data_IF_613755676801
#
_entry.id   IF_613755676801
#
_cell.length_a   1.000
_cell.length_b   1.000
_cell.length_c   1.000
_cell.angle_alpha   90.00
_cell.angle_beta   90.00
_cell.angle_gamma   90.00
#
_symmetry.space_group_name_H-M   'P 1'
#
loop_
_entity.id
_entity.type
_entity.pdbx_description
1 polymer ?
#
# COMPACT_ATOMS: atom_id res chain seq x y z
N UNK A 1 -26.21 -12.07 -26.11
CA UNK A 1 -25.13 -12.11 -25.71
C UNK A 1 -23.63 -11.67 -26.52
N UNK A 2 -23.81 -11.30 -27.96
CA UNK A 2 -22.28 -11.10 -28.62
C UNK A 2 -22.11 -9.36 -28.41
N UNK A 3 -22.90 -8.77 -28.99
CA UNK A 3 -22.94 -6.97 -28.77
C UNK A 3 -22.27 -6.59 -27.87
N UNK A 4 -23.01 -7.12 -26.30
CA UNK A 4 -22.45 -6.76 -25.09
C UNK A 4 -20.77 -7.12 -24.78
N UNK A 5 -20.36 -8.13 -25.54
CA UNK A 5 -18.58 -8.67 -25.63
C UNK A 5 -18.35 -7.28 -26.34
N UNK A 6 -18.90 -6.72 -27.46
CA UNK A 6 -18.20 -5.69 -28.64
C UNK A 6 -18.42 -4.46 -27.59
N UNK A 7 -19.09 -4.30 -26.48
CA UNK A 7 -19.46 -2.75 -26.36
C UNK A 7 -18.20 -2.74 -25.33
N UNK A 8 -18.09 -3.97 -24.12
CA UNK A 8 -17.43 -4.07 -23.70
C UNK A 8 -15.97 -3.80 -23.83
N UNK A 9 -15.23 -4.78 -25.24
CA UNK A 9 -14.18 -4.20 -25.47
C UNK A 9 -13.77 -3.34 -26.08
N UNK A 10 -14.75 -2.55 -26.91
CA UNK A 10 -14.54 -0.57 -26.63
C UNK A 10 -14.24 0.18 -25.88
N UNK A 11 -15.01 -0.04 -24.93
CA UNK A 11 -15.22 0.78 -23.52
C UNK A 11 -13.86 0.42 -22.80
N UNK A 12 -13.23 -0.82 -22.56
CA UNK A 12 -11.83 -1.36 -22.59
C UNK A 12 -10.73 -0.29 -22.83
N UNK A 13 -10.55 -0.58 -24.10
CA UNK A 13 -9.15 -0.10 -25.39
C UNK A 13 -9.36 1.69 -24.51
N UNK A 14 -10.61 2.58 -24.18
CA UNK A 14 -10.95 4.14 -24.22
C UNK A 14 -10.15 3.98 -22.36
N UNK A 15 -10.31 3.30 -21.90
CA UNK A 15 -9.93 3.44 -20.18
C UNK A 15 -8.71 3.42 -20.11
N UNK A 16 -7.58 2.34 -20.76
CA UNK A 16 -6.35 2.40 -21.09
C UNK A 16 -6.02 3.71 -21.55
N UNK A 17 -6.44 4.37 -22.62
CA UNK A 17 -5.78 5.20 -22.81
C UNK A 17 -5.97 6.58 -22.02
N UNK A 18 -7.01 6.97 -21.26
CA UNK A 18 -7.34 7.86 -20.46
C UNK A 18 -6.39 7.32 -19.29
N UNK A 19 -5.67 6.51 -18.61
CA UNK A 19 -4.83 5.84 -17.97
C UNK A 19 -3.27 6.57 -18.24
N UNK A 20 -2.93 6.46 -19.43
CA UNK A 20 -1.96 7.08 -19.68
C UNK A 20 -1.85 8.69 -19.91
N UNK A 21 -2.55 9.39 -20.19
CA UNK A 21 -2.99 10.69 -20.77
C UNK A 21 -2.75 11.57 -19.08
N UNK A 22 -3.47 10.89 -17.64
CA UNK A 22 -3.27 11.21 -16.74
C UNK A 22 -1.91 11.10 -15.93
N UNK A 23 -1.21 10.82 -16.26
CA UNK A 23 0.68 10.44 -16.07
C UNK A 23 1.28 11.94 -16.06
N UNK A 24 0.72 13.39 -17.15
CA UNK A 24 1.09 13.92 -17.32
C UNK A 24 0.38 15.31 -16.55
N UNK A 25 -0.91 15.48 -16.35
CA UNK A 25 -1.38 15.79 -15.02
C UNK A 25 -0.91 15.99 -14.09
N UNK A 26 -0.07 15.29 -13.60
CA UNK A 26 0.41 14.78 -11.70
C UNK A 26 1.77 15.40 -12.05
N UNK A 27 2.42 16.20 -12.68
CA UNK A 27 3.56 17.25 -12.78
C UNK A 27 3.47 17.76 -11.77
N UNK A 28 3.82 18.60 -10.45
CA UNK A 28 3.73 19.36 -9.42
C UNK A 28 3.90 20.53 -10.62
N UNK A 29 3.24 21.98 -9.72
CA UNK A 29 3.57 23.21 -10.58
C UNK A 29 4.61 23.58 -10.21
N UNK A 30 5.87 24.16 -11.02
CA UNK A 30 6.92 24.66 -10.66
C UNK A 30 6.89 25.68 -9.55
N UNK A 31 6.64 24.73 -7.71
CA UNK A 31 6.89 25.32 -7.37
C UNK A 31 8.53 25.37 -6.66
N UNK A 32 8.44 27.06 -6.25
CA UNK A 32 9.65 26.86 -5.71
C UNK A 32 10.72 26.24 -5.01
N UNK A 33 12.06 25.84 -5.50
CA UNK A 33 12.82 24.59 -5.67
C UNK A 33 12.78 24.62 -3.72
N UNK A 34 12.89 22.99 -3.31
CA UNK A 34 13.30 23.35 -1.71
C UNK A 34 14.43 24.08 -2.02
N UNK A 35 15.14 24.86 -0.76
CA UNK A 35 16.07 25.05 -0.78
C UNK A 35 17.12 23.99 0.06
N UNK A 36 17.68 23.48 -1.21
CA UNK A 36 19.44 22.33 -1.13
C UNK A 36 19.83 22.86 -0.09
N UNK A 37 20.25 22.47 1.30
CA UNK A 37 21.37 22.48 1.74
C UNK A 37 22.78 22.09 1.18
N UNK A 38 23.28 22.91 1.22
CA UNK A 38 24.73 22.38 0.67
C UNK A 38 24.93 20.50 0.64
N UNK A 39 25.18 19.86 0.40
CA UNK A 39 25.55 18.78 0.17
C UNK A 39 26.23 18.42 0.97
N UNK A 40 26.86 17.58 2.03
CA UNK A 40 27.89 17.00 2.98
C UNK A 40 28.90 16.84 1.63
N UNK A 41 30.18 17.35 2.18
CA UNK A 41 31.63 16.95 1.28
C UNK A 41 31.38 14.83 0.93
N UNK A 42 31.99 14.88 -0.17
CA UNK A 42 31.68 13.70 -0.53
C UNK A 42 32.45 12.95 0.39
N UNK A 43 32.25 11.86 1.14
CA UNK A 43 32.97 10.81 1.51
C UNK A 43 33.82 9.99 0.55
N UNK A 44 34.80 10.03 1.20
CA UNK A 44 36.17 9.32 0.34
C UNK A 44 35.54 7.79 -0.58
N UNK A 45 35.97 8.07 -1.59
CA UNK A 45 35.55 6.66 -1.76
C UNK A 45 35.91 5.35 -1.70
N UNK A 46 35.51 4.52 -1.30
CA UNK A 46 35.94 3.09 -1.16
C UNK A 46 36.76 2.58 -2.21
N UNK A 47 38.30 2.47 -1.45
CA UNK A 47 39.00 1.85 -2.44
C UNK A 47 38.96 0.60 -3.24
N UNK A 48 38.65 0.65 -4.44
CA UNK A 48 37.96 -0.56 -5.29
C UNK A 48 38.84 -1.81 -4.65
N UNK A 49 38.17 -2.68 -4.30
CA UNK A 49 38.25 -3.80 -4.25
C UNK A 49 38.32 -4.70 -5.23
N UNK A 50 39.25 -5.08 -6.18
CA UNK A 50 39.35 -6.04 -7.25
C UNK A 50 38.49 -7.07 -7.20
N UNK A 51 37.46 -7.38 -7.85
CA UNK A 51 36.56 -8.71 -7.41
C UNK A 51 37.23 -9.91 -8.15
N UNK A 52 37.24 -11.05 -7.62
CA UNK A 52 38.27 -11.96 -7.93
C UNK A 52 37.63 -12.28 -9.20
N UNK A 53 38.37 -13.11 -10.25
CA UNK A 53 38.04 -13.56 -11.83
C UNK A 53 36.73 -14.72 -11.50
N UNK A 54 35.59 -14.81 -11.91
CA UNK A 54 34.73 -15.44 -12.29
C UNK A 54 35.03 -17.16 -12.92
N UNK A 55 34.72 -18.06 -11.45
CA UNK A 55 35.00 -19.70 -11.92
C UNK A 55 34.50 -20.34 -13.43
N UNK A 56 35.00 -20.58 -14.61
CA UNK A 56 34.58 -20.62 -15.95
C UNK A 56 33.25 -21.88 -15.62
N UNK A 57 31.78 -21.84 -16.17
CA UNK A 57 30.66 -22.40 -16.01
C UNK A 57 31.07 -23.79 -17.52
N UNK A 58 31.08 -24.67 -16.59
CA UNK A 58 31.07 -26.36 -17.38
C UNK A 58 29.77 -26.00 -18.32
N UNK A 59 29.91 -26.65 -19.51
CA UNK A 59 28.77 -26.84 -21.03
C UNK A 59 27.63 -27.74 -20.02
N UNK A 60 26.44 -26.81 -20.20
CA UNK A 60 25.11 -27.42 -20.41
C UNK A 60 25.30 -28.56 -20.50
N UNK A 61 25.08 -29.79 -19.80
CA UNK A 61 24.75 -31.29 -20.49
C UNK A 61 23.05 -31.40 -20.42
N UNK A 62 22.27 -31.78 -21.91
CA UNK A 62 21.15 -31.53 -22.04
C UNK A 62 20.29 -32.55 -21.48
N UNK A 63 19.54 -31.80 -19.99
CA UNK A 63 18.75 -32.75 -19.54
C UNK A 63 17.48 -33.13 -20.64
N UNK A 64 17.24 -33.97 -20.56
CA UNK A 64 15.96 -34.67 -20.72
C UNK A 64 14.94 -34.25 -19.90
N UNK A 65 13.81 -33.58 -20.42
CA UNK A 65 12.76 -33.17 -19.44
C UNK A 65 11.59 -34.40 -19.31
N UNK A 66 11.42 -34.71 -18.48
CA UNK A 66 11.01 -36.01 -17.87
C UNK A 66 9.16 -35.55 -18.02
N UNK A 67 8.42 -35.94 -19.24
CA UNK A 67 7.00 -35.84 -19.09
C UNK A 67 6.31 -35.83 -17.84
N UNK A 68 5.72 -34.66 -17.76
CA UNK A 68 4.56 -34.64 -16.20
C UNK A 68 3.73 -36.00 -16.55
N UNK A 69 3.87 -36.21 -14.77
CA UNK A 69 3.17 -37.65 -14.55
C UNK A 69 1.52 -37.20 -14.06
N UNK A 70 0.67 -38.09 -14.29
CA UNK A 70 -0.33 -37.66 -14.46
C UNK A 70 -1.02 -37.89 -12.87
N UNK A 71 -1.36 -37.18 -12.10
CA UNK A 71 -1.99 -37.06 -10.83
C UNK A 71 -3.13 -38.55 -10.44
N UNK A 72 -2.60 -38.98 -9.52
CA UNK A 72 -3.56 -40.55 -8.88
C UNK A 72 -4.84 -39.78 -8.53
N UNK A 73 -5.78 -40.64 -9.07
CA UNK A 73 -7.16 -40.02 -9.46
C UNK A 73 -7.40 -41.12 -7.80
N UNK A 74 -8.33 -40.18 -6.60
CA UNK A 74 -9.15 -40.52 -5.72
C UNK A 74 -8.28 -40.79 -4.47
N UNK A 75 -8.25 -39.52 -3.51
CA UNK A 75 -8.00 -39.57 -2.42
C UNK A 75 -8.13 -38.22 -1.70
N UNK A 76 -9.49 -38.33 -1.52
CA UNK A 76 -10.45 -37.25 -0.94
C UNK A 76 -10.10 -36.99 0.78
N UNK A 77 -8.28 -36.56 1.11
CA UNK A 77 -8.41 -36.31 2.42
C UNK A 77 -9.36 -35.57 2.96
N UNK A 78 -9.87 -35.90 3.64
CA UNK A 78 -10.33 -34.97 4.89
C UNK A 78 -9.96 -33.77 5.63
N UNK A 79 -10.17 -32.75 4.82
CA UNK A 79 -9.51 -31.59 5.40
C UNK A 79 -9.45 -31.62 7.33
N UNK A 80 -8.29 -31.53 7.95
CA UNK A 80 -8.33 -31.66 9.29
C UNK A 80 -9.11 -30.43 9.62
N UNK A 81 -9.76 -30.69 10.94
CA UNK A 81 -10.33 -29.81 11.33
C UNK A 81 -9.34 -28.32 11.96
N UNK A 82 -9.56 -26.90 11.36
CA UNK A 82 -8.76 -26.04 12.10
C UNK A 82 -8.27 -26.55 13.10
N UNK A 83 -6.93 -26.02 14.21
CA UNK A 83 -6.94 -26.39 15.66
C UNK A 83 -7.89 -25.08 16.13
N UNK A 84 -8.37 -25.19 17.07
CA UNK A 84 -8.71 -24.22 18.52
C UNK A 84 -8.61 -23.30 18.53
N UNK A 85 -9.18 -21.94 17.87
CA UNK A 85 -8.68 -20.74 18.35
C UNK A 85 -8.56 -20.55 19.60
N UNK A 86 -7.14 -20.22 20.45
CA UNK A 86 -7.10 -19.71 22.06
C UNK A 86 -7.76 -19.00 22.40
N UNK A 87 -8.71 -19.30 23.68
CA UNK A 87 -9.68 -18.05 24.16
C UNK A 87 -9.04 -17.00 24.26
N UNK A 88 -9.74 -15.41 24.17
CA UNK A 88 -8.55 -14.65 24.70
C UNK A 88 -8.78 -14.77 25.99
N UNK A 89 -7.26 -13.72 26.71
CA UNK A 89 -7.23 -13.77 28.20
C UNK A 89 -8.28 -13.50 28.70
N UNK A 90 -8.40 -13.85 29.60
CA UNK A 90 -9.60 -13.11 30.70
C UNK A 90 -9.30 -11.49 31.15
N UNK A 91 -10.14 -10.24 30.43
CA UNK A 91 -9.99 -9.06 30.83
C UNK A 91 -9.49 -8.55 31.87
N UNK A 92 -8.94 -9.04 32.88
CA UNK A 92 -8.86 -8.73 34.45
C UNK A 92 -7.20 -8.47 34.71
N UNK A 93 -6.35 -9.28 34.09
CA UNK A 93 -5.26 -9.17 34.27
C UNK A 93 -4.00 -8.48 34.24
N UNK A 94 -4.91 -7.36 34.38
CA UNK A 94 -3.73 -5.93 34.58
C UNK A 94 -2.99 -6.23 35.83
N UNK A 95 -1.67 -6.86 36.26
CA UNK A 95 -1.37 -6.62 37.53
C UNK A 95 -1.30 -5.24 37.77
N UNK A 96 -1.47 -5.41 39.20
CA UNK A 96 -0.87 -4.47 39.85
C UNK A 96 0.43 -4.49 39.92
N UNK A 97 1.18 -3.18 39.97
CA UNK A 97 2.75 -3.16 40.50
C UNK A 97 2.87 -4.24 41.68
N UNK A 98 3.72 -5.05 41.49
CA UNK A 98 4.54 -5.78 42.26
C UNK A 98 4.55 -4.88 43.57
N UNK A 99 3.69 -4.92 44.63
CA UNK A 99 3.83 -3.98 46.12
C UNK A 99 5.35 -5.07 46.26
N UNK A 100 6.18 -3.62 46.71
CA UNK A 100 7.31 -4.59 47.19
C UNK A 100 8.72 -4.16 46.45
N UNK A 101 8.93 -2.93 45.79
CA UNK A 101 10.37 -2.54 45.46
C UNK A 101 10.55 -1.89 46.43
N UNK A 102 11.25 -1.89 47.74
CA UNK A 102 12.28 -1.50 49.15
C UNK A 102 12.62 0.19 48.63
N UNK A 103 12.96 1.02 48.72
CA UNK A 103 13.58 2.27 48.50
C UNK A 103 14.72 1.74 48.42
N UNK A 104 15.93 1.58 47.70
CA UNK A 104 16.81 1.77 47.52
C UNK A 104 17.38 2.54 47.52
N UNK A 105 17.81 3.08 48.43
CA UNK A 105 18.66 4.43 48.89
C UNK A 105 20.12 4.13 48.15
N UNK A 106 20.52 5.53 47.89
CA UNK A 106 22.61 4.99 47.23
C UNK A 106 22.63 3.66 47.97
N UNK A 107 23.58 3.20 47.09
CA UNK A 107 24.74 2.31 47.79
C UNK A 107 25.52 3.83 48.42
N UNK A 108 25.81 3.67 50.00
CA UNK A 108 27.03 4.05 50.76
C UNK A 108 28.10 3.75 50.48
N UNK A 109 29.33 4.34 49.44
CA UNK A 109 30.58 3.97 49.22
C UNK A 109 31.53 4.10 48.16
N UNK A 110 30.54 5.43 47.35
CA UNK A 110 31.26 6.18 46.08
C UNK A 110 32.39 6.63 46.69
N UNK A 111 33.46 6.73 46.24
CA UNK A 111 34.32 7.95 46.80
C UNK A 111 34.00 9.42 46.41
N UNK A 112 34.57 10.19 46.56
CA UNK A 112 34.47 11.75 46.24
C UNK A 112 35.71 12.13 44.94
N UNK A 113 35.17 11.13 43.92
CA UNK A 113 35.58 12.03 42.92
C UNK A 113 35.28 13.28 42.90
N UNK A 114 35.83 14.18 42.56
CA UNK A 114 35.60 15.54 41.97
C UNK A 114 34.35 15.97 40.96
N UNK A 115 33.42 15.40 40.77
CA UNK A 115 31.96 15.58 40.00
C UNK A 115 31.93 17.08 40.52
N UNK A 116 32.48 18.12 40.39
CA UNK A 116 32.02 19.14 40.42
C UNK A 116 30.26 19.09 39.90
N UNK A 117 29.89 19.96 41.15
CA UNK A 117 27.97 19.98 40.88
C UNK A 117 27.92 21.30 40.01
N UNK A 118 28.21 20.84 38.68
CA UNK A 118 27.48 21.17 37.88
C UNK A 118 25.78 21.10 38.02
N UNK A 119 25.39 21.88 38.25
CA UNK A 119 24.03 21.89 38.54
C UNK A 119 23.25 20.59 37.55
N UNK A 120 22.80 19.25 38.08
CA UNK A 120 21.61 18.98 37.94
C UNK A 120 20.79 19.81 38.37
N UNK A 121 20.49 21.12 37.35
CA UNK A 121 19.15 21.47 37.11
C UNK A 121 18.17 20.28 36.91
N UNK A 122 17.37 20.09 37.64
CA UNK A 122 16.02 19.13 37.07
C UNK A 122 15.56 19.94 35.47
N UNK A 123 15.62 19.63 35.03
CA UNK A 123 15.11 19.89 33.68
C UNK A 123 13.39 20.30 33.93
N UNK A 124 13.39 21.43 34.90
CA UNK A 124 12.14 21.78 35.23
C UNK A 124 11.94 23.50 34.69
N UNK A 125 10.82 22.54 33.50
CA UNK A 125 10.17 23.51 32.86
C UNK A 125 10.71 24.49 31.38
N UNK A 126 11.28 23.47 30.79
CA UNK A 126 11.08 23.83 29.39
C UNK A 126 9.65 24.01 29.03
N UNK A 127 9.13 24.92 28.83
CA UNK A 127 8.10 25.34 28.52
C UNK A 127 7.73 24.28 27.26
N UNK A 128 6.59 23.27 27.05
CA UNK A 128 6.54 22.31 25.70
C UNK A 128 6.85 23.53 24.50
N UNK A 129 8.19 23.06 24.27
CA UNK A 129 8.86 22.99 22.98
C UNK A 129 7.87 22.19 22.62
N UNK A 130 6.75 22.44 21.68
CA UNK A 130 6.18 21.95 20.67
C UNK A 130 6.93 21.23 19.22
N UNK A 131 6.89 20.05 19.78
CA UNK A 131 7.04 19.22 18.79
C UNK A 131 6.65 19.60 16.93
N UNK A 132 7.34 19.56 16.14
CA UNK A 132 6.78 19.59 14.81
C UNK A 132 6.20 18.49 14.84
N UNK A 133 4.61 18.99 14.06
CA UNK A 133 4.24 17.66 14.46
C UNK A 133 4.39 17.07 12.54
N UNK A 134 5.12 15.51 12.54
CA UNK A 134 5.20 15.29 10.66
C UNK A 134 4.87 14.76 10.49
N UNK A 135 4.03 15.01 9.46
CA UNK A 135 2.50 14.97 7.92
C UNK A 135 3.93 13.42 7.30
N UNK A 136 3.68 12.26 7.65
CA UNK A 136 3.88 10.84 6.78
C UNK A 136 2.97 10.68 5.96
N UNK A 137 3.52 10.51 4.57
CA UNK A 137 2.28 10.36 3.64
C UNK A 137 2.81 8.50 3.09
N UNK A 138 1.39 8.10 3.84
CA UNK A 138 1.40 6.59 3.75
C UNK A 138 0.07 6.00 2.50
N UNK A 139 0.15 7.05 1.62
CA UNK A 139 -0.90 7.37 0.25
C UNK A 139 -0.09 6.01 -0.74
N UNK A 140 1.05 5.80 -1.05
CA UNK A 140 2.09 4.71 -1.89
C UNK A 140 1.46 3.19 -1.84
N UNK A 141 0.84 3.01 -0.67
CA UNK A 141 0.16 1.91 -0.18
C UNK A 141 -1.17 1.49 -0.90
N UNK A 142 -2.05 2.86 -0.93
CA UNK A 142 -3.27 3.15 -1.71
C UNK A 142 -3.30 3.01 -3.25
N UNK A 143 -2.08 3.35 -3.63
CA UNK A 143 -1.48 3.35 -5.21
C UNK A 143 -1.13 1.79 -5.45
N UNK A 144 -0.75 0.92 -4.52
CA UNK A 144 0.15 -0.11 -4.90
C UNK A 144 -1.57 -0.55 -5.15
N UNK A 145 -2.78 -0.84 -3.96
CA UNK A 145 -3.90 -1.82 -4.17
C UNK A 145 -4.87 -1.29 -5.26
N UNK A 146 -4.89 0.35 -5.60
CA UNK A 146 -5.36 0.41 -6.47
C UNK A 146 -5.14 0.33 -7.74
N UNK A 147 -3.70 0.64 -8.35
CA UNK A 147 -2.91 -0.15 -9.41
C UNK A 147 -2.84 -1.20 -9.75
N UNK A 148 -2.88 -2.50 -8.73
CA UNK A 148 -3.09 -3.57 -8.81
C UNK A 148 -4.36 -3.99 -9.39
N UNK A 149 -5.24 -3.53 -8.74
CA UNK A 149 -6.79 -3.70 -8.81
C UNK A 149 -7.31 -3.20 -9.92
N UNK A 150 -6.60 -2.79 -10.12
CA UNK A 150 -7.01 -1.92 -11.73
C UNK A 150 -6.49 -2.45 -12.76
N UNK A 151 -5.42 -3.15 -12.96
CA UNK A 151 -4.35 -3.85 -13.68
C UNK A 151 -4.94 -5.02 -14.08
N UNK A 152 -6.14 -5.64 -13.17
CA UNK A 152 -6.58 -7.06 -13.71
C UNK A 152 -8.01 -6.98 -14.17
N UNK A 153 -8.42 -5.78 -14.21
CA UNK A 153 -10.00 -5.48 -14.85
C UNK A 153 -9.50 -5.95 -16.27
N UNK A 154 -8.66 -5.18 -16.68
CA UNK A 154 -8.60 -5.96 -18.13
C UNK A 154 -8.16 -7.16 -18.92
N UNK A 155 -7.36 -7.95 -17.41
CA UNK A 155 -7.29 -9.20 -17.30
C UNK A 155 -8.31 -9.78 -17.13
N UNK A 156 -9.51 -9.63 -16.55
CA UNK A 156 -11.06 -10.31 -15.96
C UNK A 156 -11.67 -10.16 -17.22
N UNK A 157 -11.46 -9.11 -18.01
CA UNK A 157 -12.60 -8.28 -19.01
C UNK A 157 -11.80 -9.76 -20.38
N UNK A 158 -10.82 -9.38 -20.44
CA UNK A 158 -9.88 -10.64 -21.60
C UNK A 158 -10.03 -11.83 -21.67
N UNK A 159 -9.77 -12.43 -20.16
CA UNK A 159 -10.32 -13.69 -19.92
C UNK A 159 -11.40 -14.04 -19.69
N UNK A 160 -12.99 -13.09 -19.66
CA UNK A 160 -14.11 -13.79 -19.39
C UNK A 160 -14.06 -14.32 -17.61
N UNK A 161 -13.75 -14.11 -16.78
CA UNK A 161 -13.26 -14.63 -15.53
C UNK A 161 -14.55 -13.63 -15.12
N UNK A 162 -15.32 -13.89 -14.32
CA UNK A 162 -16.41 -13.21 -13.48
C UNK A 162 -15.74 -13.10 -11.82
N UNK A 163 -14.96 -13.84 -11.54
CA UNK A 163 -14.33 -13.88 -10.51
C UNK A 163 -13.27 -13.26 -10.11
N UNK A 164 -12.53 -12.99 -11.15
CA UNK A 164 -11.36 -11.96 -11.03
C UNK A 164 -12.10 -10.94 -11.40
N UNK A 165 -12.79 -10.00 -12.63
CA UNK A 165 -13.77 -9.00 -12.35
C UNK A 165 -14.13 -8.86 -11.18
N UNK A 166 -14.29 -9.30 -10.26
CA UNK A 166 -15.27 -9.18 -8.37
C UNK A 166 -14.14 -8.91 -7.65
N UNK A 167 -12.98 -9.87 -7.81
CA UNK A 167 -12.08 -9.23 -6.88
C UNK A 167 -11.37 -7.66 -7.34
N UNK A 168 -11.16 -7.67 -8.44
CA UNK A 168 -10.72 -6.38 -9.27
C UNK A 168 -11.92 -5.13 -8.83
N UNK A 169 -12.29 -5.17 -8.83
CA UNK A 169 -13.83 -4.41 -8.30
C UNK A 169 -13.85 -4.73 -6.88
N UNK A 170 -13.94 -4.87 -5.75
CA UNK A 170 -13.46 -5.03 -4.86
C UNK A 170 -12.51 -4.74 -4.51
N UNK A 171 -11.35 -4.53 -4.96
CA UNK A 171 -9.67 -4.00 -4.57
C UNK A 171 -9.92 -2.25 -4.92
N UNK A 172 -10.32 -2.17 -6.09
CA UNK A 172 -11.05 -1.04 -6.13
C UNK A 172 -11.91 -0.14 -5.28
N UNK A 173 -12.91 -0.80 -4.55
CA UNK A 173 -13.86 0.05 -3.56
C UNK A 173 -13.24 -0.34 -2.83
N UNK A 174 -12.88 -1.47 -1.70
CA UNK A 174 -11.99 -1.72 -0.53
C UNK A 174 -11.08 -1.27 -0.38
N UNK A 175 -10.41 -1.10 -1.16
CA UNK A 175 -8.31 -1.07 -0.98
C UNK A 175 -8.36 0.40 -0.21
N UNK A 176 -8.35 1.74 -0.43
CA UNK A 176 -8.36 2.73 0.68
C UNK A 176 -9.54 2.84 1.41
N UNK A 177 -10.43 2.21 2.19
CA UNK A 177 -11.13 1.95 3.05
C UNK A 177 -10.30 1.11 3.94
N UNK A 178 -9.81 0.14 3.49
CA UNK A 178 -9.07 -0.86 4.05
C UNK A 178 -7.82 -0.80 4.81
N UNK A 179 -6.53 0.35 3.83
CA UNK A 179 -5.58 1.09 4.30
C UNK A 179 -5.40 2.03 5.03
N UNK A 180 -7.17 2.77 5.30
CA UNK A 180 -7.25 3.53 6.36
C UNK A 180 -7.50 3.08 7.53
N UNK A 181 -8.31 1.59 7.74
CA UNK A 181 -8.24 0.70 8.79
C UNK A 181 -7.08 0.23 9.61
N UNK A 182 -5.85 -0.75 8.85
CA UNK A 182 -4.71 -0.71 9.01
C UNK A 182 -4.10 0.21 9.90
N UNK A 183 -4.42 1.58 9.32
CA UNK A 183 -3.50 2.42 9.93
C UNK A 183 -3.82 3.23 11.66
N UNK A 184 -5.47 2.66 11.93
CA UNK A 184 -5.60 3.02 12.61
C UNK A 184 -6.76 4.06 12.42
N UNK A 185 -6.94 4.39 11.14
CA UNK A 185 -7.97 5.54 10.89
C UNK A 185 -9.68 5.20 10.52
N UNK A 186 -10.53 4.79 11.64
CA UNK A 186 -11.68 4.25 11.51
C UNK A 186 -12.39 5.45 10.41
N UNK A 187 -12.62 6.61 10.74
CA UNK A 187 -13.20 7.10 10.13
C UNK A 187 -13.09 8.06 9.07
N UNK A 188 -11.46 7.84 8.38
CA UNK A 188 -11.06 8.25 7.45
C UNK A 188 -11.06 7.23 6.14
N UNK A 189 -11.28 5.63 6.87
CA UNK A 189 -11.62 4.98 5.92
C UNK A 189 -13.56 4.94 5.91
N UNK A 190 -14.49 4.82 6.68
CA UNK A 190 -15.57 5.31 6.17
C UNK A 190 -15.85 6.44 4.91
N UNK A 191 -15.13 7.56 5.70
CA UNK A 191 -15.33 8.56 4.37
C UNK A 191 -14.97 8.53 3.10
N UNK A 192 -13.79 8.34 3.20
CA UNK A 192 -13.37 7.29 1.55
C UNK A 192 -14.01 6.39 1.28
N UNK A 193 -14.44 5.21 1.92
CA UNK A 193 -15.76 4.37 1.19
C UNK A 193 -16.92 4.92 0.88
N UNK A 194 -18.05 5.70 1.72
CA UNK A 194 -19.08 7.04 1.46
C UNK A 194 -18.40 7.81 -0.11
N UNK A 195 -17.36 8.38 -0.20
CA UNK A 195 -17.32 9.26 -0.89
C UNK A 195 -16.86 8.11 -2.47
N UNK A 196 -16.76 7.34 -2.26
CA UNK A 196 -16.53 6.24 -3.13
C UNK A 196 -17.91 5.69 -3.90
N UNK A 197 -18.73 4.94 -3.35
CA UNK A 197 -20.02 5.12 -3.19
C UNK A 197 -20.89 6.14 -4.32
N UNK A 198 -20.75 7.32 -3.26
CA UNK A 198 -21.31 8.67 -3.65
C UNK A 198 -21.10 8.82 -5.13
N UNK A 199 -19.34 8.96 -5.03
CA UNK A 199 -18.73 8.83 -6.69
C UNK A 199 -19.44 7.91 -7.26
N UNK A 200 -20.03 6.83 -7.29
CA UNK A 200 -20.15 6.00 -8.45
C UNK A 200 -21.33 5.97 -8.54
N UNK A 201 -22.57 6.39 -7.72
CA UNK A 201 -23.91 6.40 -7.77
C UNK A 201 -23.79 8.02 -8.37
N UNK A 202 -23.26 9.35 -8.11
CA UNK A 202 -23.20 10.30 -9.00
C UNK A 202 -22.92 10.32 -10.40
N UNK A 203 -21.67 9.36 -10.72
CA UNK A 203 -21.24 8.93 -11.74
C UNK A 203 -22.31 8.48 -12.94
N UNK A 204 -23.10 7.64 -12.27
CA UNK A 204 -23.70 6.51 -12.58
C UNK A 204 -24.82 7.23 -13.19
N UNK A 205 -25.68 8.24 -12.34
CA UNK A 205 -26.81 8.74 -12.79
C UNK A 205 -26.34 9.61 -14.13
N UNK A 206 -25.34 10.06 -13.91
CA UNK A 206 -24.95 11.60 -15.15
C UNK A 206 -24.46 10.60 -16.12
N UNK A 207 -23.89 9.24 -16.06
CA UNK A 207 -23.65 8.30 -17.74
C UNK A 207 -24.82 8.08 -17.99
N UNK A 208 -25.83 7.44 -17.13
CA UNK A 208 -27.46 7.16 -17.83
C UNK A 208 -28.03 8.02 -18.30
N UNK A 209 -28.07 9.51 -17.56
CA UNK A 209 -28.93 10.41 -18.30
C UNK A 209 -28.34 10.50 -19.70
N UNK A 210 -26.76 10.84 -19.76
CA UNK A 210 -26.31 10.85 -21.09
C UNK A 210 -26.59 10.47 -21.85
N UNK A 211 -26.80 8.86 -21.80
CA UNK A 211 -26.84 7.94 -22.40
C UNK A 211 -28.46 7.63 -23.06
N UNK A 212 -29.07 8.28 -21.84
CA UNK A 212 -30.53 7.98 -22.80
C UNK A 212 -31.30 9.37 -24.12
N UNK A 213 -30.10 10.28 -23.59
CA UNK A 213 -30.66 11.28 -24.53
C UNK A 213 -29.59 11.15 -26.08
N UNK A 214 -28.73 9.85 -25.62
CA UNK A 214 -27.87 9.48 -27.07
C UNK A 214 -29.14 8.62 -28.27
N UNK A 215 -29.44 7.84 -27.71
CA UNK A 215 -30.12 6.86 -27.99
C UNK A 215 -31.78 6.90 -28.40
N UNK A 216 -32.17 6.98 -29.91
CA UNK A 216 -32.94 6.50 -30.78
C UNK A 216 -33.87 4.54 -30.15
N UNK A 217 -34.36 4.62 -29.35
CA UNK A 217 -35.41 2.68 -28.89
C UNK A 217 -35.15 2.50 -27.36
N UNK A 218 -35.17 1.34 -27.04
CA UNK A 218 -35.36 0.71 -25.71
C UNK A 218 -34.23 1.78 -25.18
N UNK A 219 -34.84 2.49 -24.07
CA UNK A 219 -33.55 3.05 -23.02
C UNK A 219 -33.18 2.77 -21.99
N UNK A 220 -33.42 1.36 -21.80
CA UNK A 220 -32.60 0.59 -20.40
C UNK A 220 -31.72 -0.08 -20.87
N UNK A 221 -31.15 -0.53 -21.90
CA UNK A 221 -29.92 -1.04 -22.17
C UNK A 221 -29.06 0.12 -22.06
N UNK A 222 -29.31 1.09 -22.82
CA UNK A 222 -28.03 2.58 -22.98
C UNK A 222 -27.96 3.29 -21.51
N UNK A 223 -29.38 3.11 -21.07
CA UNK A 223 -29.38 3.94 -19.65
C UNK A 223 -28.18 2.73 -18.75
N UNK A 224 -28.26 1.69 -18.40
CA UNK A 224 -27.56 0.99 -17.94
C UNK A 224 -26.14 0.66 -17.92
N UNK A 225 -25.64 0.69 -19.23
CA UNK A 225 -24.67 0.95 -19.79
C UNK A 225 -23.18 2.06 -19.62
N UNK A 226 -24.60 3.09 -19.79
CA UNK A 226 -24.23 4.41 -19.38
C UNK A 226 -23.75 5.01 -17.73
N UNK A 227 -25.26 4.17 -17.20
CA UNK A 227 -24.50 3.81 -15.26
C UNK A 227 -23.63 3.24 -14.91
N UNK A 228 -23.13 2.06 -15.80
CA UNK A 228 -22.01 1.24 -15.42
C UNK A 228 -20.45 2.17 -15.68
N UNK A 229 -20.48 3.07 -16.79
CA UNK A 229 -19.72 3.53 -17.41
C UNK A 229 -19.27 4.78 -16.54
N UNK A 230 -20.46 5.47 -16.17
CA UNK A 230 -20.40 6.60 -15.65
C UNK A 230 -20.31 6.56 -14.51
N UNK A 231 -20.65 5.32 -13.26
CA UNK A 231 -19.89 5.24 -11.83
C UNK A 231 -18.60 4.26 -11.88
N UNK A 232 -18.15 4.35 -12.71
CA UNK A 232 -16.24 3.81 -13.17
C UNK A 232 -15.93 4.64 -12.85
N UNK A 233 -16.40 5.57 -13.67
CA UNK A 233 -15.63 7.28 -13.69
C UNK A 233 -16.03 7.84 -12.41
N UNK A 234 -16.67 8.07 -11.94
CA UNK A 234 -16.83 8.49 -10.39
C UNK A 234 -16.36 8.02 -9.42
N UNK A 235 -16.11 6.66 -9.17
CA UNK A 235 -15.63 5.98 -8.58
C UNK A 235 -13.74 6.01 -8.69
N UNK A 236 -13.44 6.29 -10.22
CA UNK A 236 -11.76 6.76 -10.28
C UNK A 236 -11.92 7.64 -9.69
N UNK A 237 -12.68 9.07 -10.05
CA UNK A 237 -12.60 9.89 -9.26
C UNK A 237 -12.32 10.33 -7.72
N UNK A 238 -13.35 9.45 -6.88
CA UNK A 238 -13.42 9.33 -5.71
C UNK A 238 -12.00 8.95 -5.28
N UNK A 239 -11.13 7.93 -5.88
CA UNK A 239 -10.06 7.23 -5.68
C UNK A 239 -9.11 8.82 -5.67
N UNK A 240 -9.20 9.49 -6.58
CA UNK A 240 -8.08 10.20 -6.97
C UNK A 240 -8.15 11.26 -5.51
N UNK A 241 -9.45 11.46 -5.10
CA UNK A 241 -9.55 12.21 -3.89
C UNK A 241 -8.98 11.78 -2.79
N UNK A 242 -9.84 10.16 -2.51
CA UNK A 242 -8.95 9.93 -1.38
C UNK A 242 -7.60 9.78 -1.09
N UNK A 243 -7.09 9.80 -2.51
CA UNK A 243 -5.86 9.34 -2.58
C UNK A 243 -4.85 11.05 -2.20
N UNK A 244 -5.60 11.76 -2.59
CA UNK A 244 -5.03 13.11 -2.18
C UNK A 244 -5.03 13.37 -1.09
N UNK A 245 -6.11 13.65 -0.38
CA UNK A 245 -6.53 14.43 0.71
C UNK A 245 -6.09 13.49 2.11
N UNK A 246 -7.21 12.12 1.80
CA UNK A 246 -6.88 11.40 3.28
C UNK A 246 -5.75 10.81 3.65
N UNK A 247 -4.68 10.11 2.94
CA UNK A 247 -3.56 9.44 3.44
C UNK A 247 -2.60 9.86 4.35
N UNK A 248 -2.89 10.96 5.24
CA UNK A 248 -1.68 11.58 5.87
C UNK A 248 -1.44 11.29 7.44
N UNK A 249 -0.88 10.74 8.12
CA UNK A 249 -0.55 10.61 9.40
C UNK A 249 -0.09 11.86 10.06
N UNK A 250 -0.51 12.02 10.97
CA UNK A 250 0.32 13.06 12.51
C UNK A 250 0.91 12.04 13.26
N UNK A 251 2.62 12.04 12.69
CA UNK A 251 3.32 11.28 13.65
C UNK A 251 4.16 12.42 14.53
N UNK A 252 3.73 12.55 16.16
CA UNK A 252 4.73 12.96 17.00
C UNK A 252 5.87 12.88 17.18
N UNK A 253 6.73 13.80 16.48
CA UNK A 253 8.13 13.13 16.79
C UNK A 253 8.83 12.72 18.12
N UNK A 254 8.92 11.47 18.68
CA UNK A 254 9.34 10.46 19.07
C UNK A 254 10.42 10.87 19.23
N UNK A 255 11.37 11.58 20.30
CA UNK A 255 12.95 11.61 19.88
C UNK A 255 13.34 9.74 19.15
N UNK A 256 14.34 10.48 18.69
CA UNK A 256 14.57 9.47 17.88
C UNK A 256 15.79 8.48 18.63
N UNK A 257 15.31 7.51 18.82
CA UNK A 257 15.56 6.63 19.39
C UNK A 257 16.30 5.96 18.22
N UNK A 258 17.84 6.13 18.25
CA UNK A 258 18.66 6.08 16.89
C UNK A 258 19.10 4.29 16.82
N UNK A 259 18.73 3.30 17.68
CA UNK A 259 18.69 2.03 17.91
C UNK A 259 17.81 0.77 17.81
N UNK A 260 16.61 1.06 16.80
CA UNK A 260 16.33 0.12 15.96
C UNK A 260 16.49 -0.24 14.21
N UNK A 261 17.24 -1.47 14.84
CA UNK A 261 17.38 -2.17 13.41
C UNK A 261 16.16 -1.66 11.98
N UNK A 262 16.43 -0.26 11.19
CA UNK A 262 15.57 -0.12 10.57
C UNK A 262 15.66 -0.82 9.12
N UNK A 263 14.37 -2.34 9.44
CA UNK A 263 14.64 -2.81 8.28
C UNK A 263 14.13 -2.12 7.21
N UNK A 264 14.70 -1.82 5.93
CA UNK A 264 14.17 -1.06 4.89
C UNK A 264 13.61 -2.21 3.65
N UNK A 265 12.79 -2.57 3.38
CA UNK A 265 12.43 -3.08 1.79
C UNK A 265 12.10 -2.36 0.84
N UNK A 266 12.44 -2.71 -0.29
CA UNK A 266 12.37 -1.64 -1.14
C UNK A 266 11.67 -3.44 -2.53
N UNK A 267 10.52 -2.55 -3.24
CA UNK A 267 10.07 -3.69 -3.93
C UNK A 267 10.73 -3.43 -5.04
N UNK A 268 11.02 -4.99 -5.89
CA UNK A 268 12.02 -4.48 -7.34
C UNK A 268 11.21 -5.31 -8.52
N UNK A 269 11.04 -4.63 -9.70
CA UNK A 269 10.32 -5.27 -10.23
C UNK A 269 11.27 -5.56 -11.56
N UNK A 270 11.64 -6.46 -12.12
CA UNK A 270 12.17 -6.66 -13.86
C UNK A 270 11.30 -7.20 -14.72
N UNK A 271 11.66 -6.61 -15.77
CA UNK A 271 10.85 -6.97 -17.03
C UNK A 271 11.90 -7.97 -18.34
N UNK A 272 12.29 -8.89 -18.46
CA UNK A 272 12.58 -9.24 -19.53
C UNK A 272 11.95 -9.79 -20.83
N UNK A 273 12.34 -10.35 -21.38
CA UNK A 273 11.66 -10.84 -22.73
C UNK A 273 10.83 -11.95 -22.78
N UNK A 274 11.36 -12.62 -21.99
CA UNK A 274 11.18 -14.13 -21.20
C UNK A 274 10.25 -14.55 -19.83
N UNK A 275 10.18 -12.97 -19.56
CA UNK A 275 9.24 -13.18 -18.17
C UNK A 275 8.91 -11.48 -17.06
N UNK A 276 8.26 -11.66 -16.27
CA UNK A 276 8.63 -10.80 -15.24
C UNK A 276 9.33 -11.46 -13.86
N UNK A 277 9.46 -10.41 -13.25
CA UNK A 277 10.34 -11.02 -11.84
C UNK A 277 10.05 -9.73 -11.08
N UNK A 278 9.75 -10.20 -9.68
CA UNK A 278 9.28 -9.65 -8.66
C UNK A 278 9.88 -10.40 -7.73
N UNK A 279 10.37 -9.18 -6.82
CA UNK A 279 11.08 -9.85 -5.86
C UNK A 279 11.47 -8.05 -4.51
N UNK A 280 11.64 -8.47 -3.11
CA UNK A 280 12.50 -7.46 -2.30
C UNK A 280 13.49 -7.31 -2.04
N UNK A 281 14.06 -6.23 -1.83
CA UNK A 281 15.71 -5.85 -1.45
C UNK A 281 15.59 -5.06 -0.19
N UNK A 282 16.53 -5.04 0.15
CA UNK A 282 17.07 -3.93 0.98
C UNK A 282 17.90 -4.05 2.35
N UNK A 283 18.23 -3.35 2.95
CA UNK A 283 19.22 -3.35 4.59
C UNK A 283 18.14 -4.19 5.81
N UNK A 284 19.28 -5.10 6.22
CA UNK A 284 18.64 -6.11 7.33
C UNK A 284 19.79 -5.94 8.20
#
# INVERSE_FOLDING_TARGET
MGRVRDGLGVCCAAAVTLAAGQAKALEPPPGSAPQVSPAPPPSPAPAALTAPPRPAMPPAAGAATPAPRAPPAGEAAGVPAPPPVPAPPPAGARGAPPAGYPPHGPPAGYPPHGWSAGAWQPASGGAGANRPVQRVWYGWQHLLVLGGSALLVPVAVGSGTAELLVVSLNGLALGGPIVHWAHGHVGKGFASLGLKVGGAVVGGRIGAATARDAGEGDWIEPAAVGFLFGGSLGMLTANIVDLAVLPYEEQKSEPESHDHLRVRLAPKVGLAPQGATFGLGGTF
#
